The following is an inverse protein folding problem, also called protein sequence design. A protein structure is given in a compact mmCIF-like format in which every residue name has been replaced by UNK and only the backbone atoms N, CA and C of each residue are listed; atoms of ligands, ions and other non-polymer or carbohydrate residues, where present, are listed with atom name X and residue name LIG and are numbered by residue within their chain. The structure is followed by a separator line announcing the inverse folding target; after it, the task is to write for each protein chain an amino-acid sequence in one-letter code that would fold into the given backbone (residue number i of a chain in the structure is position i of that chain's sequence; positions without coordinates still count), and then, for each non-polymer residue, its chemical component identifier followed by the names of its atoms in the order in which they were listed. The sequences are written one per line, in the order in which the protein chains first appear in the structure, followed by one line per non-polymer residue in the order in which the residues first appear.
data_IF_088201281927
#
_entry.id   IF_088201281927
#
_cell.length_a   1.000
_cell.length_b   1.000
_cell.length_c   1.000
_cell.angle_alpha   90.00
_cell.angle_beta   90.00
_cell.angle_gamma   90.00
#
_symmetry.space_group_name_H-M   'P 1'
#
loop_
_entity.id
_entity.type
_entity.pdbx_description
1 polymer ?
#
# COMPACT_ATOMS: atom_id res chain seq x y z
N UNK A 1 6.31 33.10 -1.52
CA UNK A 1 6.58 31.91 -2.02
C UNK A 1 7.63 30.90 -1.98
N UNK A 2 7.93 29.99 -1.65
CA UNK A 2 9.33 29.31 -2.05
C UNK A 2 8.26 28.08 -2.65
N UNK A 3 8.30 27.73 -3.95
CA UNK A 3 7.84 26.44 -4.76
C UNK A 3 8.59 25.47 -4.00
N UNK A 4 7.63 25.06 -3.30
CA UNK A 4 8.52 23.32 -2.81
C UNK A 4 8.48 22.69 -3.96
N UNK A 5 10.23 22.35 -4.41
CA UNK A 5 10.06 21.37 -5.63
C UNK A 5 10.01 20.30 -5.11
N UNK A 6 8.78 19.63 -6.24
CA UNK A 6 8.19 18.61 -6.13
C UNK A 6 8.83 17.28 -6.07
N UNK A 7 8.68 16.32 -4.97
CA UNK A 7 9.75 14.99 -5.11
C UNK A 7 9.45 13.92 -5.87
N UNK A 8 8.56 14.61 -6.93
CA UNK A 8 7.57 13.30 -8.19
C UNK A 8 6.25 12.94 -7.59
N UNK A 9 5.78 12.15 -8.12
CA UNK A 9 4.71 11.37 -8.03
C UNK A 9 4.63 10.40 -6.91
N UNK A 10 3.71 10.34 -6.18
CA UNK A 10 3.25 8.81 -5.03
C UNK A 10 2.30 8.26 -5.31
N UNK A 11 2.48 7.14 -6.14
CA UNK A 11 0.75 6.36 -6.49
C UNK A 11 0.78 5.01 -5.35
N UNK A 12 -0.25 5.61 -4.34
CA UNK A 12 -1.21 5.15 -3.66
C UNK A 12 -2.15 4.47 -3.75
N UNK A 13 -1.88 3.04 -3.59
CA UNK A 13 -3.26 1.75 -3.28
C UNK A 13 -3.51 1.60 -2.28
N UNK A 14 -5.24 1.46 -2.54
CA UNK A 14 -5.84 1.90 -1.09
C UNK A 14 -5.86 2.71 -0.47
N UNK A 15 -6.24 3.93 -1.09
CA UNK A 15 -6.05 5.34 -0.69
C UNK A 15 -7.00 6.20 0.19
N UNK A 16 -8.68 5.57 0.04
CA UNK A 16 -9.78 5.75 0.14
C UNK A 16 -9.60 5.61 1.87
N UNK A 17 -9.09 5.11 2.77
CA UNK A 17 -9.31 4.93 4.16
C UNK A 17 -7.88 4.21 4.69
N UNK A 18 -7.56 4.63 6.38
CA UNK A 18 -6.67 3.65 7.03
C UNK A 18 -5.35 4.27 6.38
N UNK A 19 -4.37 2.88 6.89
CA UNK A 19 -3.07 3.36 6.44
C UNK A 19 -2.83 3.65 5.36
N UNK A 20 -3.38 3.44 3.87
CA UNK A 20 -3.38 4.40 2.70
C UNK A 20 -3.55 5.94 2.73
N UNK A 21 -4.97 6.09 3.25
CA UNK A 21 -4.97 7.59 3.54
C UNK A 21 -3.59 8.69 4.65
N UNK A 22 -3.50 8.03 5.49
CA UNK A 22 -2.60 8.35 6.14
C UNK A 22 -1.13 8.77 5.49
N UNK A 23 -0.81 7.60 4.75
CA UNK A 23 0.54 7.31 3.92
C UNK A 23 0.20 9.09 2.85
N UNK A 24 -0.74 8.58 2.38
CA UNK A 24 -1.01 10.20 1.54
C UNK A 24 -1.08 11.52 2.02
N UNK A 25 -1.93 11.49 2.81
CA UNK A 25 -1.36 12.74 3.83
C UNK A 25 -0.08 12.81 4.38
N UNK A 26 0.61 11.99 4.77
CA UNK A 26 2.15 12.54 4.88
C UNK A 26 3.57 12.51 3.82
N UNK A 27 2.84 11.69 2.50
CA UNK A 27 3.62 11.66 1.23
C UNK A 27 3.46 13.99 1.10
N UNK A 28 1.84 13.86 0.93
CA UNK A 28 1.72 15.31 0.36
C UNK A 28 2.36 16.35 0.94
N UNK A 29 2.36 15.90 2.42
CA UNK A 29 3.09 16.91 3.61
C UNK A 29 5.11 17.10 3.17
N UNK A 30 5.20 16.32 2.63
CA UNK A 30 6.72 16.11 2.29
C UNK A 30 7.02 16.59 0.74
N UNK A 31 5.67 16.64 -0.02
CA UNK A 31 5.62 17.69 -1.19
C UNK A 31 5.59 16.65 -2.38
N UNK A 32 5.52 15.61 -2.33
CA UNK A 32 4.80 14.56 -2.75
C UNK A 32 3.84 15.26 -4.31
N UNK A 33 3.64 15.01 -5.65
CA UNK A 33 2.35 14.90 -6.21
C UNK A 33 1.77 13.82 -5.86
N UNK A 34 0.74 13.37 -6.18
CA UNK A 34 -0.38 12.01 -5.45
C UNK A 34 -1.28 11.76 -6.91
N UNK A 35 -1.18 10.28 -7.08
CA UNK A 35 -1.64 9.31 -7.69
C UNK A 35 -2.55 8.51 -6.62
N UNK A 36 -4.10 8.73 -6.26
CA UNK A 36 -4.76 8.13 -5.47
C UNK A 36 -5.45 7.09 -6.11
N UNK A 37 -5.50 5.75 -5.48
CA UNK A 37 -6.12 4.78 -6.23
C UNK A 37 -6.79 4.01 -4.86
N UNK A 38 -8.14 3.81 -5.43
CA UNK A 38 -9.32 2.82 -4.83
C UNK A 38 -10.48 2.84 -5.49
N UNK A 39 -11.19 1.72 -4.94
CA UNK A 39 -12.65 1.43 -5.79
C UNK A 39 -13.80 2.34 -5.69
N UNK A 40 -13.54 3.45 -4.59
CA UNK A 40 -14.47 4.15 -3.87
C UNK A 40 -14.16 5.52 -4.20
N UNK A 41 -14.63 6.05 -5.72
CA UNK A 41 -14.37 7.22 -6.38
C UNK A 41 -14.89 8.51 -5.45
N UNK A 42 -15.91 8.74 -4.97
CA UNK A 42 -16.24 9.34 -4.07
C UNK A 42 -15.22 9.73 -2.77
N UNK A 43 -15.21 8.68 -2.12
CA UNK A 43 -14.19 8.91 -0.94
C UNK A 43 -12.67 9.61 -1.33
N UNK A 44 -12.05 8.89 -2.66
CA UNK A 44 -10.85 9.67 -3.48
C UNK A 44 -10.82 11.39 -3.30
N UNK A 45 -11.85 11.33 -4.06
CA UNK A 45 -12.57 12.78 -4.41
C UNK A 45 -12.10 13.51 -3.43
N UNK A 46 -13.05 12.93 -2.32
CA UNK A 46 -13.12 14.39 -1.17
C UNK A 46 -11.40 14.07 -0.30
N UNK A 47 -10.83 13.02 -0.35
CA UNK A 47 -9.53 12.97 -0.12
C UNK A 47 -8.46 14.06 -0.61
N UNK A 48 -8.60 13.92 -2.30
CA UNK A 48 -7.86 14.58 -3.06
C UNK A 48 -8.39 16.30 -2.99
N UNK A 49 -9.14 16.38 -2.78
CA UNK A 49 -10.00 17.88 -2.53
C UNK A 49 -9.03 18.35 -1.12
N UNK A 50 -8.90 17.62 0.05
CA UNK A 50 -8.46 17.86 1.44
C UNK A 50 -7.06 17.85 1.43
N UNK A 51 -6.54 16.94 0.15
CA UNK A 51 -4.95 17.29 0.38
C UNK A 51 -4.57 18.58 -0.41
N UNK A 52 -5.24 18.37 -1.51
CA UNK A 52 -4.91 20.44 -2.28
C UNK A 52 -4.84 21.25 -1.69
N UNK A 53 -6.24 21.28 -1.23
CA UNK A 53 -6.44 22.58 -0.03
C UNK A 53 -4.61 22.72 1.11
N UNK A 54 -4.68 21.83 2.07
CA UNK A 54 -4.00 21.61 2.69
C UNK A 54 -2.49 21.71 2.27
N UNK A 55 -1.97 21.44 1.04
CA UNK A 55 -0.62 21.02 1.15
C UNK A 55 -0.50 21.76 -0.34
N UNK A 56 -0.81 21.91 -1.15
CA UNK A 56 -1.07 22.73 -2.38
C UNK A 56 -0.66 21.56 -3.32
N UNK A 57 -0.03 20.48 -3.42
CA UNK A 57 0.00 19.58 -4.38
C UNK A 57 -1.00 19.18 -5.05
N UNK A 58 -0.48 18.56 -6.21
CA UNK A 58 -1.41 17.88 -7.36
C UNK A 58 -1.67 16.55 -6.69
N UNK A 59 -3.26 16.31 -7.02
CA UNK A 59 -3.63 14.99 -6.62
C UNK A 59 -4.33 14.51 -7.60
N UNK A 60 -3.92 13.56 -8.08
CA UNK A 60 -5.05 12.66 -9.55
C UNK A 60 -5.53 11.02 -8.91
N UNK A 61 -7.01 11.10 -9.30
CA UNK A 61 -7.36 10.07 -8.45
C UNK A 61 -7.84 9.43 -9.91
N UNK A 62 -7.45 7.62 -9.33
CA UNK A 62 -8.01 6.80 -10.30
C UNK A 62 -8.65 5.77 -9.72
N UNK A 63 -10.21 5.51 -9.95
CA UNK A 63 -11.13 4.92 -9.50
C UNK A 63 -10.49 3.22 -10.32
N UNK A 64 -10.42 2.09 -9.33
CA UNK A 64 -9.70 0.81 -9.87
C UNK A 64 -9.83 0.01 -8.64
N UNK A 65 -10.40 -1.07 -9.14
CA UNK A 65 -10.74 -2.53 -8.97
C UNK A 65 -9.60 -3.59 -8.86
N UNK A 66 -8.31 -3.67 -7.89
CA UNK A 66 -6.80 -3.83 -8.11
C UNK A 66 -7.51 -5.59 -7.91
N UNK A 67 -8.74 -6.51 -7.42
CA UNK A 67 -9.11 -7.83 -8.11
C UNK A 67 -9.19 -8.11 -9.39
N UNK A 68 -9.25 -6.76 -10.21
CA UNK A 68 -9.39 -6.96 -11.82
C UNK A 68 -8.46 -6.66 -12.70
N UNK A 69 -8.07 -7.81 -13.66
CA UNK A 69 -6.83 -8.07 -14.07
C UNK A 69 -6.23 -6.80 -15.61
N UNK A 70 -7.63 -6.18 -15.75
CA UNK A 70 -7.97 -5.10 -16.56
C UNK A 70 -7.18 -4.05 -15.76
N UNK A 71 -7.49 -3.45 -14.71
CA UNK A 71 -7.51 -2.37 -13.39
C UNK A 71 -6.23 -2.21 -13.02
N UNK A 72 -5.31 -3.81 -12.94
CA UNK A 72 -3.97 -3.91 -12.39
C UNK A 72 -3.21 -3.21 -14.40
N UNK A 73 -3.85 -3.51 -15.31
CA UNK A 73 -2.75 -3.56 -16.14
C UNK A 73 -2.72 -2.34 -16.73
N UNK A 74 -3.87 -1.56 -16.36
CA UNK A 74 -3.87 0.09 -16.63
C UNK A 74 -2.88 1.10 -15.77
N UNK A 75 -2.86 -0.05 -14.31
CA UNK A 75 -1.58 0.90 -13.67
C UNK A 75 -0.49 0.11 -13.28
N UNK A 76 0.05 -0.87 -14.17
CA UNK A 76 1.07 -1.53 -14.91
C UNK A 76 1.79 -0.39 -15.47
N UNK A 77 0.93 0.10 -16.57
CA UNK A 77 1.31 0.68 -17.64
C UNK A 77 1.44 2.20 -17.13
N UNK A 78 0.27 2.49 -16.80
CA UNK A 78 1.33 4.09 -15.96
C UNK A 78 2.33 4.25 -15.27
N UNK A 79 2.79 3.43 -14.55
CA UNK A 79 3.84 2.99 -13.96
C UNK A 79 5.32 3.06 -14.98
N UNK A 80 4.75 2.34 -15.89
CA UNK A 80 6.15 2.32 -17.04
C UNK A 80 5.85 3.44 -17.68
N UNK A 81 5.08 4.14 -17.69
CA UNK A 81 5.38 5.29 -18.59
C UNK A 81 5.44 6.87 -18.31
N UNK A 82 4.70 6.45 -16.95
CA UNK A 82 4.62 8.05 -16.38
C UNK A 82 6.46 8.18 -15.53
N UNK A 83 7.06 8.73 -15.99
CA UNK A 83 8.41 9.06 -15.52
C UNK A 83 8.93 10.30 -14.31
N UNK A 84 7.04 10.73 -13.74
CA UNK A 84 6.90 11.53 -12.77
C UNK A 84 6.84 10.45 -11.37
N UNK A 85 6.30 9.67 -11.49
CA UNK A 85 6.23 8.59 -10.20
C UNK A 85 7.46 8.12 -10.32
N UNK A 86 7.26 8.24 -8.76
CA UNK A 86 9.42 8.52 -7.97
C UNK A 86 8.71 7.31 -6.72
N UNK A 87 7.83 6.94 -6.17
CA UNK A 87 6.88 6.17 -5.04
C UNK A 87 5.95 5.46 -5.56
N UNK A 88 6.12 4.33 -4.78
CA UNK A 88 5.03 3.18 -5.61
C UNK A 88 4.70 2.81 -3.95
N UNK A 89 3.33 2.86 -3.40
CA UNK A 89 2.94 2.38 -1.81
C UNK A 89 1.78 0.77 -2.22
N UNK A 90 2.31 -0.01 -2.20
CA UNK A 90 1.47 -0.97 -2.38
C UNK A 90 0.65 -1.37 -0.65
N UNK A 91 -0.38 -0.28 -0.54
CA UNK A 91 -1.40 -0.63 0.47
C UNK A 91 -2.35 -1.48 0.37
N UNK A 92 -2.89 -1.44 -0.91
CA UNK A 92 -4.43 -2.07 -1.03
C UNK A 92 -4.41 -3.60 -0.72
N UNK A 93 -5.13 -3.97 0.25
CA UNK A 93 -4.94 -5.43 0.69
C UNK A 93 -6.73 -4.83 1.61
N UNK A 94 -6.86 -6.52 1.69
CA UNK A 94 -7.89 -7.37 2.20
C UNK A 94 -7.75 -8.46 3.27
N UNK A 95 -8.24 -8.58 4.11
CA UNK A 95 -8.15 -9.83 5.51
C UNK A 95 -8.97 -10.65 5.59
N UNK A 96 -9.26 -11.76 6.03
CA UNK A 96 -10.15 -12.51 6.14
C UNK A 96 -10.03 -13.01 7.77
N UNK A 97 -11.19 -13.48 8.11
CA UNK A 97 -11.39 -14.27 9.76
C UNK A 97 -11.30 -15.58 9.20
N UNK A 98 -11.48 -17.22 10.45
CA UNK A 98 -12.12 -18.16 10.43
C UNK A 98 -11.17 -19.11 9.76
N UNK A 99 -11.16 -20.48 9.30
CA UNK A 99 -10.24 -21.82 9.20
C UNK A 99 -10.65 -21.77 7.76
N UNK A 100 -9.59 -21.87 6.92
CA UNK A 100 -9.48 -22.62 5.11
C UNK A 100 -10.34 -23.45 5.08
N UNK A 101 -10.89 -24.23 5.89
CA UNK A 101 -11.47 -25.57 6.03
C UNK A 101 -12.98 -25.25 5.51
N UNK A 102 -13.72 -24.08 6.27
CA UNK A 102 -14.81 -23.29 5.70
C UNK A 102 -14.81 -22.08 5.54
N UNK A 103 -14.03 -21.57 4.46
CA UNK A 103 -13.89 -20.05 3.85
C UNK A 103 -14.37 -20.40 2.76
N UNK A 104 -15.00 -19.18 2.13
CA UNK A 104 -15.48 -18.83 0.37
C UNK A 104 -14.10 -18.73 -0.05
N UNK A 105 -14.30 -20.07 -1.08
CA UNK A 105 -12.99 -19.91 -1.86
C UNK A 105 -12.92 -18.88 -3.11
N UNK A 106 -13.62 -18.67 -3.52
CA UNK A 106 -14.14 -17.10 -4.26
C UNK A 106 -13.09 -15.80 -3.67
N UNK A 107 -13.85 -15.51 -2.27
CA UNK A 107 -13.07 -14.88 -1.41
C UNK A 107 -12.06 -14.66 -1.15
N UNK A 108 -11.44 -15.79 -1.10
CA UNK A 108 -9.52 -15.96 -0.88
C UNK A 108 -8.90 -15.99 -1.80
N UNK A 109 -9.65 -16.41 -3.02
CA UNK A 109 -9.27 -16.27 -4.73
C UNK A 109 -9.11 -14.53 -5.03
N UNK A 110 -10.01 -14.25 -4.62
CA UNK A 110 -10.02 -12.16 -4.83
C UNK A 110 -9.07 -11.82 -3.35
N UNK A 111 -8.86 -12.21 -2.41
CA UNK A 111 -7.51 -12.12 -1.68
C UNK A 111 -6.37 -11.97 -2.05
N UNK A 112 -6.14 -13.48 -2.75
CA UNK A 112 -4.59 -13.62 -3.54
C UNK A 112 -4.42 -12.78 -4.81
N UNK A 113 -5.57 -12.39 -5.45
CA UNK A 113 -5.55 -11.37 -6.75
C UNK A 113 -5.24 -10.16 -5.98
N UNK A 114 -5.53 -9.35 -5.16
CA UNK A 114 -5.55 -8.26 -4.32
C UNK A 114 -3.91 -8.36 -3.43
N UNK A 115 -3.61 -9.03 -3.05
CA UNK A 115 -2.39 -9.15 -1.53
C UNK A 115 -1.34 -9.59 -2.08
N UNK A 116 -1.46 -10.11 -3.62
CA UNK A 116 -0.60 -11.59 -3.93
C UNK A 116 -0.43 -10.53 -5.44
N UNK A 117 -0.93 -11.26 -6.48
CA UNK A 117 -0.91 -10.86 -7.82
C UNK A 117 -0.69 -9.05 -8.28
N UNK A 118 -1.85 -8.48 -7.90
CA UNK A 118 -1.63 -6.84 -7.85
C UNK A 118 -0.29 -6.23 -7.01
N UNK A 119 0.32 -7.09 -6.17
CA UNK A 119 1.20 -6.47 -5.73
C UNK A 119 2.66 -6.47 -6.32
N UNK A 120 2.59 -7.47 -6.80
CA UNK A 120 4.06 -8.45 -7.76
C UNK A 120 3.65 -7.64 -8.58
N UNK A 121 2.93 -7.26 -9.42
CA UNK A 121 2.66 -6.70 -11.47
C UNK A 121 3.20 -4.83 -10.79
N UNK A 122 2.72 -4.59 -9.76
CA UNK A 122 2.66 -3.54 -9.74
C UNK A 122 4.41 -3.02 -9.25
N UNK A 123 4.67 -3.80 -8.61
CA UNK A 123 6.29 -3.96 -7.97
C UNK A 123 6.94 -3.99 -8.89
N UNK A 124 7.11 -5.06 -9.56
CA UNK A 124 7.79 -5.10 -11.04
C UNK A 124 7.79 -4.04 -12.25
N UNK A 125 6.46 -3.02 -12.32
CA UNK A 125 6.68 -2.49 -12.74
C UNK A 125 7.44 -1.23 -12.47
N UNK A 126 7.28 -0.39 -11.08
CA UNK A 126 7.81 0.25 -10.52
C UNK A 126 9.24 0.12 -10.24
N UNK A 127 9.82 -1.53 -10.23
CA UNK A 127 11.09 -1.65 -10.37
C UNK A 127 11.73 -1.17 -11.00
N UNK A 128 11.21 -1.93 -12.81
CA UNK A 128 11.96 -1.76 -14.16
C UNK A 128 11.99 -0.11 -14.72
N UNK A 129 10.83 0.83 -14.08
CA UNK A 129 10.71 2.08 -14.32
C UNK A 129 12.09 2.46 -13.43
N UNK A 130 11.97 2.60 -11.76
CA UNK A 130 12.52 3.00 -10.88
C UNK A 130 14.05 2.85 -10.77
N UNK A 131 14.75 1.45 -11.85
CA UNK A 131 15.82 1.09 -11.89
C UNK A 131 16.57 1.82 -13.09
N UNK A 132 15.27 1.57 -13.88
CA UNK A 132 15.80 2.80 -15.43
C UNK A 132 16.39 4.36 -15.30
N UNK A 133 15.71 4.54 -14.04
CA UNK A 133 15.89 6.04 -13.65
C UNK A 133 16.75 6.41 -12.66
N UNK A 134 17.27 5.18 -11.66
CA UNK A 134 18.49 5.06 -11.27
C UNK A 134 17.85 5.61 -9.88
N UNK A 135 16.71 5.84 -9.45
CA UNK A 135 15.91 6.61 -8.06
C UNK A 135 14.50 6.03 -8.27
N UNK A 136 13.95 6.17 -6.49
CA UNK A 136 12.74 5.73 -6.97
C UNK A 136 12.58 4.94 -5.50
N UNK A 137 11.27 4.91 -4.90
CA UNK A 137 11.07 4.28 -3.12
C UNK A 137 9.97 3.42 -3.58
N UNK A 138 9.67 1.89 -3.54
CA UNK A 138 8.83 0.69 -3.60
C UNK A 138 8.62 0.44 -1.57
N UNK A 139 7.21 0.87 -1.21
CA UNK A 139 7.03 0.36 -0.06
C UNK A 139 5.23 -0.57 -0.08
N UNK A 140 5.93 -1.73 0.27
CA UNK A 140 5.05 -2.61 0.46
C UNK A 140 4.11 -3.01 2.31
N UNK A 141 3.12 -2.63 2.38
CA UNK A 141 2.47 -3.07 3.49
C UNK A 141 2.48 -4.61 3.59
N UNK A 142 2.81 -5.26 3.81
CA UNK A 142 3.12 -6.66 4.63
C UNK A 142 1.64 -6.77 6.18
N UNK A 143 2.56 -7.34 7.04
CA UNK A 143 1.55 -7.76 8.47
C UNK A 143 2.53 -9.02 9.58
N UNK A 144 2.84 -7.70 10.37
CA UNK A 144 3.44 -8.97 11.71
C UNK A 144 2.76 -10.60 11.57
N UNK A 145 1.50 -10.75 10.60
CA UNK A 145 1.11 -11.93 10.74
C UNK A 145 2.22 -13.35 9.58
N UNK A 146 2.96 -12.14 9.02
CA UNK A 146 4.00 -12.64 7.77
C UNK A 146 5.22 -13.29 9.16
N UNK A 147 4.97 -13.63 10.40
CA UNK A 147 6.16 -13.71 11.38
C UNK A 147 4.79 -14.78 12.09
N UNK A 148 4.07 -14.96 12.32
CA UNK A 148 3.57 -15.50 13.36
C UNK A 148 2.31 -16.34 12.22
N UNK A 149 2.30 -17.19 11.33
CA UNK A 149 1.06 -16.91 10.82
C UNK A 149 0.25 -18.14 11.29
N UNK A 150 0.81 -19.20 12.44
CA UNK A 150 -0.68 -19.81 13.16
C UNK A 150 -1.75 -19.16 13.75
N UNK A 151 -1.49 -17.67 13.89
CA UNK A 151 -2.98 -17.06 15.08
C UNK A 151 -3.96 -16.82 13.73
N UNK A 152 -3.67 -16.75 12.83
CA UNK A 152 -4.57 -16.04 11.62
C UNK A 152 -5.01 -16.73 10.46
N UNK A 153 -5.91 -16.35 9.77
CA UNK A 153 -6.35 -16.78 8.57
C UNK A 153 -5.38 -17.45 7.49
N UNK A 154 -5.40 -18.49 7.19
CA UNK A 154 -4.13 -19.39 6.91
C UNK A 154 -4.03 -18.36 5.59
N UNK A 155 -4.80 -18.27 4.32
CA UNK A 155 -5.07 -17.53 3.18
C UNK A 155 -3.62 -16.07 3.52
N UNK A 156 -4.48 -15.06 4.42
CA UNK A 156 -4.42 -14.01 4.40
C UNK A 156 -2.80 -13.93 5.34
N UNK A 157 -2.60 -14.75 6.60
CA UNK A 157 -1.37 -14.97 6.52
C UNK A 157 -0.37 -15.28 6.03
N UNK A 158 -0.39 -15.89 4.83
CA UNK A 158 0.31 -16.99 3.77
C UNK A 158 0.23 -15.63 2.59
N UNK A 159 -0.58 -15.09 2.56
CA UNK A 159 -0.50 -13.68 1.28
C UNK A 159 0.57 -12.20 1.95
N UNK A 160 0.47 -12.44 3.31
CA UNK A 160 1.70 -11.55 4.09
C UNK A 160 2.74 -11.85 3.87
N UNK A 161 3.32 -13.02 4.27
CA UNK A 161 4.07 -13.67 4.08
C UNK A 161 4.59 -13.87 3.04
N UNK A 162 3.39 -13.88 1.91
CA UNK A 162 5.36 -13.62 0.09
C UNK A 162 4.72 -12.45 0.12
N UNK A 163 4.43 -11.11 0.51
CA UNK A 163 4.73 -9.71 0.26
C UNK A 163 5.44 -9.47 1.18
N UNK A 164 6.38 -9.56 1.92
CA UNK A 164 7.45 -9.19 2.92
C UNK A 164 8.69 -11.07 2.47
N UNK A 165 8.73 -11.72 2.00
CA UNK A 165 9.52 -12.59 0.63
C UNK A 165 9.99 -11.69 -0.50
N UNK A 166 8.52 -11.87 -0.99
CA UNK A 166 8.51 -10.52 -2.55
C UNK A 166 9.67 -9.28 -2.06
N UNK A 167 9.71 -8.82 -0.83
CA UNK A 167 10.10 -7.27 -0.69
C UNK A 167 11.52 -7.62 -0.58
N UNK A 168 11.61 -8.47 0.06
CA UNK A 168 13.27 -8.55 0.65
C UNK A 168 13.90 -8.77 -0.35
N UNK A 169 13.32 -9.94 -1.20
CA UNK A 169 14.13 -10.52 -2.68
C UNK A 169 14.44 -9.42 -3.43
N UNK A 170 13.13 -8.44 -3.69
CA UNK A 170 12.95 -7.39 -4.73
C UNK A 170 14.34 -6.41 -4.39
N UNK A 171 14.96 -6.00 -3.00
CA UNK A 171 15.34 -5.52 -2.15
C UNK A 171 16.95 -5.85 -2.73
N UNK A 172 17.27 -7.18 -2.87
CA UNK A 172 17.94 -7.54 -3.02
C UNK A 172 19.31 -7.53 -4.58
N UNK A 173 17.92 -7.37 -5.51
CA UNK A 173 17.48 -7.23 -6.62
C UNK A 173 17.95 -6.02 -7.16
N UNK A 174 17.62 -5.21 -6.61
CA UNK A 174 17.53 -3.75 -6.72
C UNK A 174 18.50 -2.98 -6.73
N UNK A 175 19.62 -3.90 -5.17
CA UNK A 175 21.11 -3.19 -4.65
C UNK A 175 21.79 -2.80 -5.93
N UNK A 176 21.92 -0.97 -5.55
CA UNK A 176 23.07 -0.36 -6.31
C UNK A 176 22.69 0.22 -7.34
N UNK A 177 21.48 0.23 -7.50
CA UNK A 177 20.23 1.01 -8.93
C UNK A 177 19.97 1.96 -8.32
N UNK A 178 19.93 2.58 -6.88
CA UNK A 178 19.41 3.90 -6.32
C UNK A 178 18.25 3.83 -6.18
N UNK A 179 17.24 2.71 -6.01
CA UNK A 179 15.96 2.21 -5.75
C UNK A 179 15.83 1.57 -4.30
N UNK A 180 15.14 2.19 -3.17
CA UNK A 180 14.92 2.55 -2.29
C UNK A 180 13.66 0.91 -1.97
N UNK A 181 13.70 0.10 -0.94
CA UNK A 181 12.48 -0.88 -1.24
C UNK A 181 12.46 -1.20 0.38
N UNK A 182 11.55 -1.09 0.70
CA UNK A 182 10.77 -1.14 2.38
C UNK A 182 9.77 -2.13 2.13
N UNK A 183 9.56 -2.95 3.26
CA UNK A 183 8.65 -4.00 3.72
C UNK A 183 8.35 -3.35 5.32
N UNK A 184 7.02 -2.86 5.26
CA UNK A 184 6.15 -2.87 6.48
C UNK A 184 5.05 -4.08 7.05
N UNK A 185 5.61 -3.79 8.20
CA UNK A 185 4.72 -4.79 9.04
C UNK A 185 3.92 -4.50 10.07
N UNK A 186 3.16 -3.74 9.80
CA UNK A 186 2.25 -3.28 11.12
C UNK A 186 1.75 -4.46 11.61
N UNK A 187 1.42 -3.93 12.94
CA UNK A 187 0.47 -4.70 14.00
C UNK A 187 -0.88 -4.51 14.06
N UNK A 188 -1.30 -4.68 15.07
CA UNK A 188 -3.24 -4.68 15.17
C UNK A 188 -3.12 -2.92 15.19
N UNK A 189 -3.30 -2.43 13.63
CA UNK A 189 -3.37 -1.02 13.72
C UNK A 189 -5.36 -0.63 13.95
N UNK A 190 -5.58 0.31 14.11
CA UNK A 190 -6.91 1.05 13.99
C UNK A 190 -7.11 1.50 12.93
N UNK A 191 -8.10 0.67 11.89
CA UNK A 191 -8.72 0.64 10.53
C UNK A 191 -9.84 0.21 10.13
N UNK A 192 -10.32 0.62 9.03
CA UNK A 192 -11.66 -0.07 8.52
C UNK A 192 -11.62 -1.53 8.38
N UNK A 193 -10.37 -2.09 8.10
CA UNK A 193 -9.79 -3.67 7.83
C UNK A 193 -10.98 -4.63 8.58
N UNK A 194 -10.94 -4.02 9.94
CA UNK A 194 -11.29 -5.43 11.15
C UNK A 194 -13.07 -5.60 10.20
N UNK A 195 -13.38 -4.33 10.40
CA UNK A 195 -15.24 -4.48 10.16
C UNK A 195 -15.20 -4.79 8.67
N UNK A 196 -14.89 -4.51 7.81
CA UNK A 196 -14.68 -4.95 6.29
C UNK A 196 -14.03 -6.46 6.07
N UNK A 197 -13.40 -7.08 7.03
CA UNK A 197 -12.96 -8.52 7.70
C UNK A 197 -14.00 -9.44 8.47
N UNK A 198 -14.55 -8.77 8.70
CA UNK A 198 -15.48 -9.76 9.79
C UNK A 198 -15.33 -10.07 11.06
N UNK A 199 -14.14 -9.46 11.75
CA UNK A 199 -13.16 -9.66 12.40
C UNK A 199 -13.25 -8.35 13.40
N UNK A 200 -13.91 -8.95 14.43
CA UNK A 200 -14.66 -7.95 15.95
C UNK A 200 -13.12 -7.68 16.47
N UNK A 201 -12.47 -6.74 16.31
CA UNK A 201 -11.71 -6.01 17.41
C UNK A 201 -11.69 -5.35 18.66
N UNK A 202 -13.32 -5.61 18.61
CA UNK A 202 -13.45 -4.88 20.39
C UNK A 202 -12.84 -6.29 21.43
N UNK A 203 -12.25 -7.68 20.81
CA UNK A 203 -11.95 -8.70 21.41
C UNK A 203 -9.93 -8.59 21.42
N UNK A 204 -9.64 -7.14 20.90
CA UNK A 204 -8.43 -7.06 21.39
C UNK A 204 -7.73 -5.95 22.32
N UNK A 205 -7.20 -6.14 23.14
CA UNK A 205 -6.64 -5.40 24.43
C UNK A 205 -6.39 -4.21 23.23
N UNK A 206 -7.00 -3.05 24.14
CA UNK A 206 -6.37 -1.63 23.47
C UNK A 206 -4.98 -1.30 23.68
N UNK A 207 -4.56 -1.53 24.53
CA UNK A 207 -2.79 -1.64 24.44
C UNK A 207 -2.03 -2.70 23.46
N UNK A 208 -3.00 -3.55 22.53
CA UNK A 208 -1.97 -3.79 21.68
C UNK A 208 -2.27 -3.15 20.38
N UNK A 209 -3.21 -2.08 20.03
CA UNK A 209 -3.98 -1.52 19.04
C UNK A 209 -3.06 -0.43 19.11
N UNK A 210 -2.64 0.03 17.72
CA UNK A 210 -1.44 1.15 17.20
C UNK A 210 -2.65 2.10 17.00
N UNK A 211 -2.56 3.34 16.89
CA UNK A 211 -3.27 4.34 16.16
C UNK A 211 -2.38 4.11 14.26
N UNK A 212 -3.08 4.64 13.23
CA UNK A 212 -2.49 4.09 11.97
C UNK A 212 -1.57 5.61 11.86
N UNK A 213 -1.26 6.70 11.99
CA UNK A 213 -0.43 7.66 12.17
C UNK A 213 0.48 7.63 12.90
N UNK A 214 0.35 7.21 13.59
CA UNK A 214 2.10 6.38 14.72
C UNK A 214 2.69 5.43 13.77
N UNK A 215 2.06 4.27 13.11
CA UNK A 215 2.67 3.21 12.53
C UNK A 215 2.95 3.91 11.01
N UNK A 216 2.60 4.98 10.35
CA UNK A 216 3.33 5.71 9.06
C UNK A 216 3.85 6.23 9.52
N UNK A 217 4.08 7.59 10.58
CA UNK A 217 5.32 7.83 11.24
C UNK A 217 6.72 6.77 11.12
N UNK A 218 6.22 5.99 11.68
CA UNK A 218 7.40 4.84 12.08
C UNK A 218 7.98 4.47 11.08
N UNK A 219 7.12 4.11 10.09
CA UNK A 219 7.84 3.38 9.11
C UNK A 219 8.15 4.93 8.25
N UNK A 220 7.77 5.57 7.88
CA UNK A 220 8.37 6.73 7.07
C UNK A 220 10.16 7.19 7.76
N UNK A 221 9.94 7.09 9.13
CA UNK A 221 11.36 7.48 9.81
C UNK A 221 12.08 6.52 10.00
N UNK A 222 11.84 5.15 9.13
CA UNK A 222 12.82 4.01 8.71
C UNK A 222 13.20 3.93 7.76
N UNK A 223 12.65 4.70 6.75
CA UNK A 223 12.89 4.67 4.92
C UNK A 223 13.61 5.92 4.66
N UNK A 224 13.85 6.95 5.76
CA UNK A 224 15.01 7.81 5.87
C UNK A 224 16.32 7.54 6.47
N UNK A 225 16.39 6.63 6.95
CA UNK A 225 17.53 5.91 7.35
C UNK A 225 18.75 4.97 5.98
#
# INVERSE_FOLDING_TARGET
MTSIQSQGTALVTGASSGIGAVYAQRLAARGFDLLLVARDQGRLEAAASALRDAHGVQVEVLKADLTQKDDVLKLEQRLRSDSSISLLLNNAGVAADGLLANADLDQMERMIQLNITAVTRLASAAAASFAKAGRGTIINIASVVALVPQRFNATYSASKAFVLGLTQSLNAELDGTGVKVQAVLPGVTRTEIWERSGIDASQIPEEMVMEAGEMVDAALAGLDQ
#
